data_IF_455268374744
#
_entry.id   IF_455268374744
#
_cell.length_a   1.000
_cell.length_b   1.000
_cell.length_c   1.000
_cell.angle_alpha   90.00
_cell.angle_beta   90.00
_cell.angle_gamma   90.00
#
_symmetry.space_group_name_H-M   'P 1'
#
loop_
_entity.id
_entity.type
_entity.pdbx_description
1 polymer ?
#
# COMPACT_ATOMS: atom_id res chain seq x y z
N UNK A 1 8.01 -3.90 -14.46
CA UNK A 1 8.23 -2.47 -13.98
C UNK A 1 6.64 -2.32 -14.08
N UNK A 2 6.30 -1.07 -13.00
CA UNK A 2 4.63 -0.66 -12.51
C UNK A 2 4.38 -0.06 -13.81
N UNK A 3 4.41 0.58 -15.25
CA UNK A 3 4.47 1.35 -15.91
C UNK A 3 3.64 -0.10 -17.17
N UNK A 4 4.58 -0.95 -17.51
CA UNK A 4 3.99 -2.08 -18.23
C UNK A 4 3.26 -2.76 -17.49
N UNK A 5 3.32 -2.88 -15.92
CA UNK A 5 2.14 -3.45 -15.63
C UNK A 5 0.57 -3.13 -15.23
N UNK A 6 0.79 -1.79 -15.57
CA UNK A 6 -0.50 -0.99 -15.52
C UNK A 6 -1.16 -1.37 -16.77
N UNK A 7 -0.49 -1.35 -17.66
CA UNK A 7 -1.17 -1.57 -19.29
C UNK A 7 -1.28 -2.77 -19.43
N UNK A 8 -0.55 -3.89 -18.67
CA UNK A 8 -0.76 -4.78 -19.25
C UNK A 8 -2.06 -5.77 -18.10
N UNK A 9 -1.97 -4.88 -17.29
CA UNK A 9 -3.41 -5.29 -16.03
C UNK A 9 -4.47 -4.68 -16.48
N UNK A 10 -4.59 -3.37 -17.53
CA UNK A 10 -5.38 -2.94 -18.17
C UNK A 10 -6.32 -3.79 -19.39
N UNK A 11 -5.03 -4.58 -20.12
CA UNK A 11 -5.74 -5.55 -21.11
C UNK A 11 -6.28 -6.53 -20.82
N UNK A 12 -5.67 -7.04 -19.30
CA UNK A 12 -6.14 -8.22 -18.80
C UNK A 12 -7.71 -8.12 -18.40
N UNK A 13 -8.21 -6.99 -17.78
CA UNK A 13 -9.50 -6.03 -17.19
C UNK A 13 -10.13 -6.36 -18.53
N UNK A 14 -10.06 -5.58 -19.71
CA UNK A 14 -10.88 -5.84 -21.37
C UNK A 14 -11.24 -7.26 -21.10
N UNK A 15 -10.43 -7.95 -21.12
CA UNK A 15 -10.50 -9.18 -21.92
C UNK A 15 -11.55 -9.84 -20.55
N UNK A 16 -11.20 -9.74 -19.74
CA UNK A 16 -11.74 -10.31 -18.27
C UNK A 16 -13.43 -9.55 -18.42
N UNK A 17 -13.60 -8.58 -18.53
CA UNK A 17 -14.79 -7.82 -18.56
C UNK A 17 -15.95 -8.92 -19.35
N UNK A 18 -15.35 -9.11 -20.81
CA UNK A 18 -15.88 -10.05 -21.71
C UNK A 18 -16.67 -11.02 -21.71
N UNK A 19 -15.53 -11.98 -20.76
CA UNK A 19 -16.03 -13.40 -20.03
C UNK A 19 -17.20 -12.77 -19.03
N UNK A 20 -17.12 -12.51 -18.10
CA UNK A 20 -17.87 -12.19 -17.08
C UNK A 20 -19.06 -11.21 -17.89
N UNK A 21 -19.32 -10.21 -18.49
CA UNK A 21 -20.38 -8.97 -18.62
C UNK A 21 -21.13 -9.54 -20.41
N UNK A 22 -20.30 -10.49 -21.18
CA UNK A 22 -20.82 -10.73 -22.53
C UNK A 22 -20.08 -9.98 -23.26
N UNK A 23 -20.20 -10.26 -24.84
CA UNK A 23 -18.94 -10.11 -25.65
C UNK A 23 -19.10 -8.26 -26.47
N UNK A 24 -20.80 -8.10 -25.61
CA UNK A 24 -20.77 -6.29 -26.10
C UNK A 24 -20.20 -5.94 -24.67
N UNK A 25 -19.68 -6.09 -23.52
CA UNK A 25 -19.03 -5.35 -22.75
C UNK A 25 -17.46 -4.76 -23.42
N UNK A 26 -17.86 -3.40 -23.21
CA UNK A 26 -16.38 -2.51 -23.78
C UNK A 26 -16.13 -1.83 -22.83
N UNK A 27 -15.19 -1.97 -21.87
CA UNK A 27 -14.18 -1.17 -20.80
C UNK A 27 -13.71 0.10 -21.82
N UNK A 28 -13.26 -0.04 -22.73
CA UNK A 28 -12.56 0.67 -23.09
C UNK A 28 -13.30 1.81 -24.20
N UNK A 29 -14.48 1.49 -24.62
CA UNK A 29 -15.70 2.56 -25.36
C UNK A 29 -16.10 3.01 -24.08
N UNK A 30 -16.74 2.29 -22.77
CA UNK A 30 -16.98 2.78 -21.72
C UNK A 30 -16.10 4.52 -20.81
N UNK A 31 -14.91 3.84 -21.09
CA UNK A 31 -13.74 4.65 -20.38
C UNK A 31 -13.93 5.90 -21.13
N UNK A 32 -13.64 5.64 -22.76
CA UNK A 32 -13.67 7.14 -23.61
C UNK A 32 -15.10 7.39 -23.61
N UNK A 33 -16.11 7.08 -23.09
CA UNK A 33 -17.31 7.95 -23.24
C UNK A 33 -17.54 8.99 -21.88
N UNK A 34 -16.87 8.37 -21.08
CA UNK A 34 -16.57 9.45 -19.77
C UNK A 34 -18.06 8.50 -18.90
N UNK A 35 -18.51 7.54 -19.46
CA UNK A 35 -19.27 6.72 -18.61
C UNK A 35 -19.42 5.87 -16.93
N UNK A 36 -17.78 5.94 -16.91
CA UNK A 36 -16.62 5.07 -16.16
C UNK A 36 -15.79 5.50 -15.29
N UNK A 37 -15.58 5.21 -13.97
CA UNK A 37 -13.86 5.62 -13.90
C UNK A 37 -13.44 4.18 -13.62
N UNK A 38 -11.97 4.19 -13.88
CA UNK A 38 -11.18 2.92 -13.56
C UNK A 38 -10.29 2.91 -12.34
N UNK A 39 -10.47 2.17 -11.08
CA UNK A 39 -8.90 2.24 -10.70
C UNK A 39 -8.80 1.03 -10.60
N UNK A 40 -6.97 1.21 -10.44
CA UNK A 40 -6.38 -0.22 -10.53
C UNK A 40 -5.54 -0.22 -9.36
N UNK A 41 -5.55 -0.98 -8.73
CA UNK A 41 -4.33 -1.07 -7.44
C UNK A 41 -3.55 -1.87 -7.65
N UNK A 42 -2.31 -1.06 -7.69
CA UNK A 42 -0.87 -2.28 -7.75
C UNK A 42 -0.40 -2.98 -6.26
N UNK A 43 -1.12 -4.53 -6.26
CA UNK A 43 -0.81 -5.61 -5.13
C UNK A 43 0.50 -6.07 -5.23
N UNK A 44 1.41 -5.48 -6.05
CA UNK A 44 2.64 -6.23 -6.66
C UNK A 44 3.92 -5.84 -5.69
N UNK A 45 4.97 -6.68 -4.98
CA UNK A 45 5.75 -6.46 -4.57
C UNK A 45 5.96 -7.81 -3.43
N UNK A 46 6.97 -8.00 -3.37
CA UNK A 46 7.38 -9.20 -2.40
C UNK A 46 7.09 -8.46 -1.02
N UNK A 47 6.84 -7.38 -0.64
CA UNK A 47 6.87 -6.84 1.13
C UNK A 47 7.99 -7.05 1.98
N UNK A 48 9.22 -6.93 1.27
CA UNK A 48 10.37 -7.52 1.78
C UNK A 48 10.61 -6.52 3.34
N UNK A 49 10.19 -5.43 3.41
CA UNK A 49 10.62 -4.64 4.11
C UNK A 49 9.84 -4.45 5.61
N UNK A 50 8.47 -4.65 5.10
CA UNK A 50 7.27 -5.54 5.78
C UNK A 50 7.60 -6.99 6.35
N UNK A 51 8.40 -7.71 5.88
CA UNK A 51 8.53 -9.30 6.25
C UNK A 51 8.67 -9.69 7.84
N UNK A 52 7.89 -10.31 8.70
CA UNK A 52 7.09 -11.51 7.91
C UNK A 52 5.87 -11.25 8.03
N UNK A 53 5.03 -10.55 7.74
CA UNK A 53 3.89 -9.68 7.68
C UNK A 53 3.10 -10.75 6.39
N UNK A 54 3.92 -10.42 5.34
CA UNK A 54 3.32 -10.85 4.03
C UNK A 54 3.01 -12.21 3.65
N UNK A 55 4.20 -12.81 4.44
CA UNK A 55 4.11 -14.25 4.19
C UNK A 55 2.97 -15.24 4.63
N UNK A 56 2.44 -14.30 6.02
CA UNK A 56 1.53 -14.73 6.68
C UNK A 56 -0.32 -14.38 5.56
N UNK A 57 -0.16 -13.77 4.81
CA UNK A 57 -0.79 -13.40 3.68
C UNK A 57 -0.86 -13.90 2.26
N UNK A 58 0.50 -15.04 2.17
CA UNK A 58 1.11 -15.43 0.75
C UNK A 58 1.20 -14.71 0.02
N UNK A 59 2.33 -14.32 0.58
CA UNK A 59 2.69 -13.19 -0.19
C UNK A 59 2.37 -11.78 -0.66
N UNK A 60 0.58 -11.73 -0.50
CA UNK A 60 0.06 -10.48 -0.57
C UNK A 60 0.35 -9.46 0.81
N UNK A 61 0.77 -8.60 -0.04
CA UNK A 61 1.52 -7.20 1.09
C UNK A 61 0.21 -6.70 1.39
N UNK A 62 -0.40 -6.11 0.53
CA UNK A 62 -1.62 -5.42 0.41
C UNK A 62 -2.90 -5.96 1.01
N UNK A 63 -2.79 -7.45 1.53
CA UNK A 63 -3.42 -8.47 2.55
C UNK A 63 -3.22 -8.23 3.69
N UNK A 64 -1.97 -7.83 4.32
CA UNK A 64 -2.49 -7.62 5.94
C UNK A 64 -3.00 -6.67 6.05
N UNK A 65 -3.94 -7.25 7.46
CA UNK A 65 -4.99 -6.66 8.28
C UNK A 65 -4.53 -5.86 8.93
N UNK A 66 -5.78 -4.66 9.23
CA UNK A 66 -5.53 -3.39 10.07
C UNK A 66 -6.27 -3.94 11.37
N UNK A 67 -6.20 -2.74 12.18
CA UNK A 67 -7.42 -3.20 13.03
C UNK A 67 -8.21 -2.30 12.98
N UNK A 68 -8.80 -2.95 12.21
CA UNK A 68 -10.29 -2.63 11.85
C UNK A 68 -11.35 -3.35 11.64
N UNK A 69 -12.57 -3.64 11.54
CA UNK A 69 -13.37 -4.59 11.15
C UNK A 69 -14.50 -4.28 10.24
N UNK A 70 -14.69 -4.65 9.05
CA UNK A 70 -15.55 -4.40 8.08
C UNK A 70 -16.79 -5.10 8.10
N UNK A 71 -18.00 -5.08 7.42
CA UNK A 71 -19.34 -6.15 7.29
C UNK A 71 -19.49 -6.12 5.77
N UNK A 72 -19.03 -7.73 5.29
CA UNK A 72 -19.03 -8.15 4.19
C UNK A 72 -20.30 -8.91 3.92
N UNK A 73 -21.18 -9.10 3.65
CA UNK A 73 -22.32 -9.83 3.51
C UNK A 73 -23.17 -10.64 4.87
N UNK A 74 -22.81 -9.50 5.62
CA UNK A 74 -23.51 -9.92 6.94
C UNK A 74 -22.44 -10.45 8.32
N UNK A 75 -21.14 -10.69 7.78
CA UNK A 75 -20.03 -11.58 8.36
C UNK A 75 -18.92 -9.83 8.75
N UNK A 76 -18.36 -10.32 10.24
CA UNK A 76 -17.54 -9.11 10.09
C UNK A 76 -15.96 -9.53 10.30
N UNK A 77 -15.46 -8.85 9.42
CA UNK A 77 -13.60 -9.73 8.95
C UNK A 77 -13.11 -8.78 9.45
N UNK A 78 -11.73 -8.93 9.40
CA UNK A 78 -10.71 -7.56 9.54
C UNK A 78 -10.49 -6.76 8.18
N UNK A 79 -10.45 -5.44 8.32
CA UNK A 79 -10.25 -4.80 7.19
C UNK A 79 -8.62 -5.02 6.89
N UNK A 80 -8.68 -5.02 5.36
CA UNK A 80 -7.16 -5.49 5.30
C UNK A 80 -6.33 -3.88 4.52
N UNK A 81 -5.13 -3.74 4.36
CA UNK A 81 -4.38 -2.36 3.98
C UNK A 81 -5.34 -2.23 2.78
N UNK A 82 -5.28 -3.49 1.77
CA UNK A 82 -6.19 -2.96 0.38
C UNK A 82 -7.67 -2.48 0.46
N UNK A 83 -8.18 -2.96 1.26
CA UNK A 83 -9.78 -2.08 1.37
C UNK A 83 -9.62 -0.74 2.03
N UNK A 84 -8.66 -0.62 2.64
CA UNK A 84 -8.08 0.95 3.47
C UNK A 84 -8.32 1.83 2.27
N UNK A 85 -7.04 0.90 1.37
CA UNK A 85 -6.77 2.25 0.00
C UNK A 85 -8.14 2.11 -1.03
N UNK A 86 -8.56 0.97 -1.10
CA UNK A 86 -9.88 1.02 -1.86
C UNK A 86 -10.70 2.50 -1.52
N UNK A 87 -11.02 1.92 -0.33
CA UNK A 87 -11.78 3.30 0.82
C UNK A 87 -11.47 4.60 0.64
N UNK A 88 -10.26 5.10 0.75
CA UNK A 88 -9.61 6.32 0.59
C UNK A 88 -9.93 6.67 -0.75
N UNK A 89 -9.68 6.22 -1.59
CA UNK A 89 -9.06 6.66 -3.33
C UNK A 89 -10.64 6.56 -3.66
N UNK A 90 -11.65 5.89 -3.44
CA UNK A 90 -12.96 5.60 -4.21
C UNK A 90 -13.44 7.42 -4.47
N UNK A 91 -13.91 8.31 -3.16
CA UNK A 91 -13.47 9.62 -2.97
C UNK A 91 -13.12 10.83 -4.14
N UNK A 92 -12.00 9.93 -5.21
CA UNK A 92 -11.98 10.46 -6.64
C UNK A 92 -12.57 9.98 -7.63
N UNK A 93 -13.17 9.09 -7.36
CA UNK A 93 -13.97 8.42 -8.60
C UNK A 93 -15.36 9.58 -9.26
N UNK A 94 -15.89 10.31 -8.41
CA UNK A 94 -16.70 11.73 -9.55
C UNK A 94 -15.85 12.64 -10.25
N UNK A 95 -14.78 12.65 -9.70
CA UNK A 95 -13.72 13.92 -10.47
C UNK A 95 -13.10 13.11 -11.81
N UNK A 96 -13.27 11.91 -11.53
CA UNK A 96 -11.88 10.92 -12.72
C UNK A 96 -12.97 9.86 -13.59
N UNK A 97 -14.10 10.45 -13.77
CA UNK A 97 -14.82 9.57 -15.08
C UNK A 97 -14.12 9.68 -16.48
N UNK A 98 -13.97 8.99 -16.80
CA UNK A 98 -13.27 9.00 -17.82
C UNK A 98 -11.71 8.16 -18.42
N UNK A 99 -11.31 8.47 -17.06
CA UNK A 99 -9.78 7.86 -16.27
C UNK A 99 -9.73 6.33 -15.94
N UNK A 100 -8.62 5.94 -15.97
CA UNK A 100 -7.89 5.06 -15.47
C UNK A 100 -7.19 5.37 -14.37
N UNK A 101 -7.07 5.15 -13.10
CA UNK A 101 -6.80 5.42 -12.06
C UNK A 101 -5.96 4.48 -11.63
N UNK A 102 -4.46 4.58 -11.12
CA UNK A 102 -3.61 3.72 -10.31
C UNK A 102 -3.05 4.31 -9.17
N UNK A 103 -3.22 3.23 -8.00
CA UNK A 103 -2.84 3.40 -6.77
C UNK A 103 -1.59 2.33 -6.75
N UNK A 104 -0.92 2.63 -5.14
CA UNK A 104 -0.52 1.99 -4.88
C UNK A 104 -1.37 1.48 -3.80
N UNK A 105 -1.30 -0.36 -3.18
CA UNK A 105 -2.25 -1.26 -2.35
C UNK A 105 -1.72 -0.95 -0.97
N UNK A 106 -0.91 -0.55 -0.25
CA UNK A 106 -0.37 -0.76 0.66
C UNK A 106 0.18 1.29 1.19
N UNK A 107 -1.06 1.72 0.57
CA UNK A 107 -0.24 3.49 1.57
C UNK A 107 -1.79 4.11 1.18
N UNK A 108 -2.06 4.18 2.62
CA UNK A 108 -3.41 5.31 3.31
C UNK A 108 -2.67 6.61 3.68
N UNK A 109 -3.25 7.41 2.80
CA UNK A 109 -3.64 8.87 3.14
C UNK A 109 -4.72 9.33 3.18
N UNK A 110 -5.05 10.71 3.68
CA UNK A 110 -6.32 11.10 4.08
C UNK A 110 -6.13 12.50 3.28
N UNK A 111 -6.56 13.03 2.93
CA UNK A 111 -6.41 14.17 1.88
C UNK A 111 -7.31 15.54 3.00
N UNK A 112 -6.16 16.91 2.69
CA UNK A 112 -6.92 17.67 3.11
C UNK A 112 -7.06 18.68 2.60
N UNK A 113 -6.90 18.66 1.20
CA UNK A 113 -7.21 19.30 0.23
C UNK A 113 -8.72 18.86 -0.33
N UNK A 114 -9.18 19.78 -1.28
CA UNK A 114 -10.58 18.98 -1.64
C UNK A 114 -10.05 17.97 -2.78
N UNK A 115 -11.44 17.16 -2.81
CA UNK A 115 -10.93 15.69 -3.73
C UNK A 115 -12.20 15.87 -4.84
N UNK A 116 -12.89 16.83 -4.93
CA UNK A 116 -13.96 17.02 -6.19
C UNK A 116 -13.09 18.08 -7.03
N UNK A 117 -12.65 17.85 -7.92
CA UNK A 117 -11.90 18.53 -8.84
C UNK A 117 -12.87 18.48 -10.42
N UNK A 118 -11.83 19.15 -11.32
CA UNK A 118 -12.58 18.65 -13.10
C UNK A 118 -11.08 18.44 -13.43
N UNK A 119 -10.79 17.18 -13.84
CA UNK A 119 -9.12 17.04 -14.73
C UNK A 119 -8.70 18.45 -15.82
N UNK A 120 -7.61 18.49 -15.52
CA UNK A 120 -7.19 20.03 -16.70
C UNK A 120 -5.94 19.33 -17.55
N UNK A 121 -5.89 18.09 -17.04
CA UNK A 121 -4.44 17.33 -17.76
C UNK A 121 -4.71 15.92 -18.04
N UNK A 122 -4.57 15.88 -19.03
CA UNK A 122 -4.00 13.96 -19.42
C UNK A 122 -3.57 12.92 -18.17
N UNK A 123 -2.84 13.89 -17.99
CA UNK A 123 -2.21 13.08 -16.72
C UNK A 123 -2.14 13.81 -16.04
N UNK A 124 -2.63 12.98 -14.42
CA UNK A 124 -2.84 13.83 -13.02
C UNK A 124 -2.07 12.80 -12.26
N UNK A 125 -1.09 13.67 -11.10
CA UNK A 125 -0.45 12.75 -10.00
C UNK A 125 -0.74 13.47 -8.80
N UNK A 126 -0.74 12.62 -8.08
CA UNK A 126 -1.05 13.02 -6.56
C UNK A 126 0.34 13.14 -5.71
N UNK A 127 -0.28 14.80 -5.30
CA UNK A 127 1.34 14.95 -4.50
C UNK A 127 0.57 15.66 -3.14
N UNK A 128 1.62 15.98 -2.22
CA UNK A 128 1.67 16.58 -1.44
C UNK A 128 2.53 17.77 -1.28
N UNK A 129 1.72 18.78 -2.15
CA UNK A 129 2.23 20.27 -2.35
C UNK A 129 2.65 20.88 -1.48
N UNK A 130 3.83 22.18 -1.52
CA UNK A 130 4.15 22.95 -0.59
C UNK A 130 5.13 24.03 -1.44
N UNK A 131 5.85 25.28 -0.76
CA UNK A 131 6.29 26.29 -1.21
C UNK A 131 8.41 25.11 -1.02
N UNK A 132 8.91 25.79 -2.30
CA UNK A 132 10.07 24.56 -2.25
C UNK A 132 11.04 24.82 -0.99
N UNK A 133 10.99 23.81 -0.44
CA UNK A 133 11.77 23.98 0.89
C UNK A 133 13.31 24.55 0.85
N UNK A 134 14.09 24.42 2.06
CA UNK A 134 15.12 24.97 2.06
C UNK A 134 15.73 24.14 1.93
N UNK A 135 17.33 23.41 1.46
CA UNK A 135 18.02 22.44 1.55
C UNK A 135 18.39 21.70 3.12
N UNK A 136 18.19 22.19 4.48
CA UNK A 136 18.20 21.67 5.66
C UNK A 136 16.72 20.79 5.51
N UNK A 137 15.54 21.84 5.53
CA UNK A 137 14.28 21.15 5.45
C UNK A 137 14.14 19.59 4.40
N UNK A 138 14.51 19.88 3.15
CA UNK A 138 14.41 18.76 2.35
C UNK A 138 15.37 17.48 3.21
N UNK A 139 16.71 17.88 3.78
CA UNK A 139 17.27 16.52 4.22
C UNK A 139 16.30 16.09 5.68
N UNK A 140 16.02 17.00 6.29
CA UNK A 140 15.07 16.62 7.20
C UNK A 140 13.76 15.94 7.20
N UNK A 141 13.23 16.16 5.78
CA UNK A 141 12.08 15.45 5.60
C UNK A 141 12.28 14.53 5.00
N UNK A 142 13.72 13.99 4.18
CA UNK A 142 14.16 12.98 3.78
C UNK A 142 13.38 13.03 2.01
N UNK A 143 13.51 14.04 1.30
CA UNK A 143 12.77 14.09 0.34
C UNK A 143 13.61 13.36 -0.85
N UNK A 144 14.99 13.34 -1.01
CA UNK A 144 15.68 12.60 -1.68
C UNK A 144 15.35 11.21 -2.03
N UNK A 145 14.42 10.63 -0.65
CA UNK A 145 13.66 9.27 -0.81
C UNK A 145 12.63 8.84 -1.98
N UNK A 146 12.24 10.17 -1.81
CA UNK A 146 10.86 10.25 -2.49
C UNK A 146 11.14 10.80 -4.21
N UNK A 147 9.70 10.15 -4.98
CA UNK A 147 9.43 10.59 -6.14
C UNK A 147 8.64 12.31 -5.81
N UNK A 148 9.41 13.49 -6.81
CA UNK A 148 8.65 14.88 -6.51
C UNK A 148 8.31 15.41 -7.75
N UNK A 149 7.23 16.08 -7.47
CA UNK A 149 6.78 16.85 -8.61
C UNK A 149 6.43 18.34 -8.24
N UNK A 150 7.40 19.08 -9.51
CA UNK A 150 7.06 20.53 -9.31
C UNK A 150 6.08 21.17 -10.19
N UNK A 151 5.53 22.42 -9.50
CA UNK A 151 4.64 22.93 -10.71
C UNK A 151 4.65 24.13 -10.88
N UNK A 152 4.70 24.83 -12.14
CA UNK A 152 5.38 26.16 -12.90
C UNK A 152 3.77 26.58 -12.70
N UNK A 153 4.17 28.46 -12.98
CA UNK A 153 3.44 29.15 -12.98
C UNK A 153 2.02 28.95 -14.20
N UNK A 154 2.05 28.23 -14.76
CA UNK A 154 1.09 27.16 -16.07
C UNK A 154 0.57 26.11 -15.65
N UNK A 155 0.55 25.74 -13.85
CA UNK A 155 0.04 24.17 -13.60
C UNK A 155 0.56 23.37 -14.53
N UNK A 156 1.84 23.65 -15.02
CA UNK A 156 2.38 22.57 -15.38
C UNK A 156 3.28 21.64 -14.75
N UNK A 157 3.19 20.67 -14.35
CA UNK A 157 4.03 19.40 -13.46
C UNK A 157 4.57 18.75 -13.85
N UNK A 158 6.22 18.73 -13.30
CA UNK A 158 7.26 17.54 -13.98
C UNK A 158 7.67 16.80 -13.01
N UNK A 159 8.16 15.61 -13.32
CA UNK A 159 8.05 14.70 -12.62
C UNK A 159 10.15 14.18 -12.21
N UNK A 160 10.70 14.95 -11.28
CA UNK A 160 11.93 13.99 -10.54
C UNK A 160 11.73 13.15 -9.85
N UNK A 161 12.68 11.79 -9.79
CA UNK A 161 12.58 10.83 -9.29
C UNK A 161 13.75 10.51 -8.02
N UNK A 162 13.61 10.76 -6.56
CA UNK A 162 14.99 10.84 -6.00
C UNK A 162 16.40 11.29 -5.90
N UNK A 163 16.13 12.82 -6.00
CA UNK A 163 17.33 13.49 -6.05
C UNK A 163 17.91 14.53 -5.06
N UNK A 164 18.60 15.03 -5.05
CA UNK A 164 19.32 16.12 -3.85
C UNK A 164 18.79 17.13 -4.42
N UNK A 165 18.49 18.53 -3.59
CA UNK A 165 17.81 19.62 -3.14
C UNK A 165 18.42 20.43 -4.53
N UNK A 166 19.87 20.41 -4.58
CA UNK A 166 20.75 20.86 -5.57
C UNK A 166 20.65 20.60 -7.15
N UNK A 167 20.05 19.02 -7.03
CA UNK A 167 20.27 18.56 -8.26
C UNK A 167 18.89 18.66 -8.85
N UNK A 168 17.87 18.81 -8.35
CA UNK A 168 16.01 19.13 -8.14
C UNK A 168 16.20 20.73 -8.64
N UNK A 169 16.77 21.91 -7.96
CA UNK A 169 16.90 23.11 -8.39
C UNK A 169 17.68 23.04 -9.65
N UNK A 170 18.15 22.65 -9.86
CA UNK A 170 18.97 22.35 -11.47
C UNK A 170 18.55 22.07 -12.46
N UNK A 171 17.34 20.74 -12.37
CA UNK A 171 16.94 20.42 -13.14
C UNK A 171 15.44 21.50 -13.23
N UNK A 172 15.06 21.88 -12.96
CA UNK A 172 13.49 22.60 -12.38
C UNK A 172 13.81 24.20 -13.07
N UNK A 173 15.35 24.60 -13.15
CA UNK A 173 15.18 25.67 -13.36
C UNK A 173 14.81 26.14 -14.87
N UNK A 174 15.03 25.51 -15.81
CA UNK A 174 14.60 25.66 -17.14
C UNK A 174 13.20 25.95 -17.03
N UNK A 175 12.02 25.46 -15.83
CA UNK A 175 10.86 25.53 -16.12
C UNK A 175 10.52 27.66 -15.70
N UNK A 176 11.17 27.94 -15.22
CA UNK A 176 10.92 29.44 -14.76
C UNK A 176 10.33 29.69 -13.09
N UNK A 177 9.12 30.10 -12.91
CA UNK A 177 9.08 30.63 -11.70
C UNK A 177 8.26 28.89 -11.01
N UNK A 178 8.90 28.30 -10.61
CA UNK A 178 8.00 27.14 -9.38
C UNK A 178 6.91 28.04 -8.55
N UNK A 179 5.67 27.17 -8.74
CA UNK A 179 4.89 27.64 -7.83
C UNK A 179 4.79 27.00 -6.72
N UNK A 180 5.19 25.72 -6.73
CA UNK A 180 5.47 24.76 -5.54
C UNK A 180 6.13 23.38 -5.60
N UNK A 181 6.25 22.70 -4.89
CA UNK A 181 7.25 21.02 -5.32
C UNK A 181 6.51 20.19 -3.80
N UNK A 182 6.82 19.17 -3.90
CA UNK A 182 6.07 18.07 -3.39
C UNK A 182 6.30 16.85 -3.41
N UNK A 183 6.36 15.88 -2.38
CA UNK A 183 5.91 14.26 -2.55
C UNK A 183 5.21 13.83 -3.23
N UNK A 184 5.65 13.01 -4.16
CA UNK A 184 4.68 12.22 -4.96
C UNK A 184 4.08 10.98 -4.21
N UNK A 185 2.95 10.84 -4.27
CA UNK A 185 2.51 9.97 -3.79
C UNK A 185 2.40 8.36 -4.66
N UNK A 186 2.67 8.62 -5.84
CA UNK A 186 3.48 7.81 -6.58
C UNK A 186 1.69 7.40 -7.67
N UNK A 187 0.81 7.89 -7.01
CA UNK A 187 -0.25 7.44 -7.75
C UNK A 187 -0.94 8.26 -8.46
N UNK A 188 -1.73 7.94 -9.75
CA UNK A 188 -1.78 8.96 -11.06
C UNK A 188 -3.38 8.20 -11.73
N UNK A 189 -3.29 9.33 -12.30
CA UNK A 189 -4.56 9.06 -13.44
C UNK A 189 -4.47 9.43 -14.98
N UNK A 190 -4.46 8.67 -16.21
CA UNK A 190 -4.64 8.59 -17.04
C UNK A 190 -5.82 8.57 -17.81
N UNK A 191 -6.08 9.79 -18.45
CA UNK A 191 -7.48 9.69 -19.64
C UNK A 191 -7.36 8.72 -20.60
N UNK A 192 -8.49 8.85 -21.46
CA UNK A 192 -8.49 7.30 -22.73
C UNK A 192 -7.27 7.64 -23.80
N UNK A 193 -7.77 9.19 -23.86
CA UNK A 193 -6.18 9.16 -25.39
C UNK A 193 -4.55 8.97 -24.83
N UNK A 194 -4.16 9.11 -23.71
CA UNK A 194 -3.12 8.69 -23.13
C UNK A 194 -2.61 7.70 -22.88
N UNK A 195 -3.73 6.93 -22.48
CA UNK A 195 -4.14 4.94 -22.41
C UNK A 195 -3.62 4.31 -23.36
N UNK A 196 -4.20 4.96 -24.84
CA UNK A 196 -4.20 4.02 -25.97
C UNK A 196 -3.14 4.29 -26.32
N UNK A 197 -2.51 5.60 -26.17
CA UNK A 197 -0.97 6.15 -27.24
C UNK A 197 -0.31 5.10 -26.23
N UNK A 198 -0.25 4.98 -24.85
CA UNK A 198 0.81 4.05 -23.96
C UNK A 198 0.39 2.77 -24.74
N UNK A 199 -0.49 2.09 -25.09
CA UNK A 199 -0.85 0.79 -24.97
C UNK A 199 -0.49 -0.23 -26.47
N UNK A 200 -0.83 1.02 -27.63
CA UNK A 200 -0.15 1.30 -28.94
C UNK A 200 1.18 1.13 -29.03
N UNK A 201 2.30 1.98 -28.11
CA UNK A 201 3.34 2.06 -28.06
C UNK A 201 4.27 1.23 -27.31
N UNK A 202 3.77 0.43 -26.82
CA UNK A 202 3.71 -1.09 -26.38
C UNK A 202 3.54 -2.17 -26.37
N UNK A 203 2.27 -2.24 -27.31
CA UNK A 203 1.75 -3.53 -27.91
C UNK A 203 3.04 -4.46 -27.73
N UNK A 204 4.19 -4.53 -28.84
CA UNK A 204 4.86 -5.54 -28.27
C UNK A 204 5.76 -6.05 -27.28
N UNK A 205 5.76 -5.20 -26.26
CA UNK A 205 6.20 -5.72 -25.12
C UNK A 205 5.15 -6.77 -24.50
N UNK A 206 3.82 -5.81 -24.48
CA UNK A 206 3.01 -6.17 -23.95
C UNK A 206 2.16 -7.42 -23.86
N UNK A 207 1.99 -8.16 -25.38
CA UNK A 207 2.06 -9.20 -25.99
C UNK A 207 3.10 -9.90 -25.85
N UNK A 208 4.22 -10.28 -25.75
CA UNK A 208 5.75 -10.78 -25.14
C UNK A 208 5.74 -10.89 -23.73
N UNK A 209 5.04 -9.92 -23.10
CA UNK A 209 5.07 -10.07 -21.54
C UNK A 209 6.69 -9.93 -20.99
N UNK A 210 7.51 -8.74 -21.93
CA UNK A 210 8.89 -8.53 -21.82
C UNK A 210 8.85 -7.30 -21.10
N UNK A 211 10.19 -6.76 -20.89
CA UNK A 211 10.65 -5.57 -20.05
C UNK A 211 10.55 -5.28 -19.05
N UNK A 212 10.70 -4.29 -18.71
CA UNK A 212 11.20 -3.67 -16.97
C UNK A 212 10.78 -2.02 -16.75
N UNK A 213 9.62 -1.65 -17.59
CA UNK A 213 9.74 -0.17 -17.18
C UNK A 213 8.89 -0.02 -16.12
N UNK A 214 8.95 1.69 -15.33
CA UNK A 214 8.52 1.89 -14.56
C UNK A 214 7.25 3.43 -15.01
N UNK A 215 6.70 3.81 -14.40
CA UNK A 215 6.06 4.90 -14.92
C UNK A 215 7.18 6.51 -14.38
N UNK A 216 7.31 6.57 -13.44
CA UNK A 216 7.84 7.66 -13.07
C UNK A 216 9.19 8.32 -13.90
N UNK A 217 10.72 6.84 -14.10
CA UNK A 217 11.37 6.85 -14.67
C UNK A 217 11.29 6.66 -16.61
N UNK A 218 10.24 6.32 -16.81
CA UNK A 218 10.35 5.93 -18.40
C UNK A 218 9.48 6.18 -18.75
N UNK A 219 8.18 6.71 -18.33
CA UNK A 219 6.71 7.90 -19.02
C UNK A 219 6.38 9.14 -18.32
N UNK A 220 6.95 9.25 -17.66
CA UNK A 220 6.61 10.70 -16.66
C UNK A 220 7.99 11.57 -16.47
N UNK A 221 8.70 11.27 -16.65
CA UNK A 221 9.64 11.83 -16.79
C UNK A 221 10.51 12.43 -17.87
N UNK A 222 10.84 10.88 -19.46
CA UNK A 222 10.70 11.81 -20.82
C UNK A 222 9.57 12.73 -21.15
N UNK A 223 8.20 12.58 -20.45
CA UNK A 223 7.59 13.57 -20.85
C UNK A 223 8.02 15.27 -20.15
N UNK A 224 8.54 15.32 -19.58
CA UNK A 224 8.35 15.93 -18.30
C UNK A 224 9.55 16.92 -18.40
N UNK A 225 10.99 16.45 -18.54
CA UNK A 225 12.67 16.58 -18.59
C UNK A 225 12.96 17.47 -20.04
N UNK A 226 13.77 18.04 -20.03
CA UNK A 226 14.67 18.26 -21.05
C UNK A 226 15.57 16.78 -21.28
N UNK A 227 16.12 16.60 -22.60
CA UNK A 227 16.86 15.33 -23.00
C UNK A 227 17.98 14.90 -22.09
N UNK A 228 18.88 15.95 -21.73
CA UNK A 228 19.96 16.00 -21.24
C UNK A 228 19.91 15.58 -19.64
N UNK A 229 18.50 16.40 -19.13
CA UNK A 229 18.34 15.98 -17.81
C UNK A 229 18.23 14.32 -17.74
N UNK A 230 17.07 14.25 -18.29
CA UNK A 230 16.48 12.80 -18.35
C UNK A 230 17.66 11.58 -18.47
N UNK A 231 18.41 11.88 -19.67
CA UNK A 231 19.87 10.78 -19.71
C UNK A 231 20.78 11.02 -18.45
N UNK A 232 21.45 11.71 -17.46
CA UNK A 232 21.75 12.23 -16.50
C UNK A 232 21.07 11.80 -15.13
N UNK A 233 19.71 11.55 -15.34
CA UNK A 233 19.13 10.42 -14.18
C UNK A 233 19.26 9.80 -14.17
N UNK A 234 18.68 8.96 -15.35
CA UNK A 234 18.80 7.56 -15.95
C UNK A 234 20.33 7.16 -15.53
N UNK A 235 21.23 7.79 -16.22
CA UNK A 235 22.71 7.26 -16.23
C UNK A 235 23.03 7.21 -14.39
N UNK A 236 22.61 7.98 -13.01
CA UNK A 236 22.90 8.29 -11.60
C UNK A 236 21.69 7.10 -11.32
N UNK A 237 20.90 6.58 -12.16
CA UNK A 237 19.72 5.11 -11.53
C UNK A 237 20.44 3.82 -12.37
N UNK A 238 21.78 3.86 -13.10
CA UNK A 238 22.66 3.03 -13.31
C UNK A 238 21.83 1.91 -15.18
N UNK A 239 20.94 3.07 -15.48
CA UNK A 239 20.69 2.71 -17.11
C UNK A 239 22.13 3.60 -18.08
N UNK A 240 22.08 2.73 -19.29
CA UNK A 240 23.09 2.67 -19.89
C UNK A 240 22.47 4.38 -20.86
N UNK A 241 23.72 5.01 -20.84
CA UNK A 241 23.52 6.64 -21.61
C UNK A 241 22.60 6.09 -23.45
N UNK A 242 23.11 5.03 -23.98
CA UNK A 242 22.48 4.41 -25.18
C UNK A 242 20.88 4.61 -24.92
N UNK A 243 20.45 3.16 -24.18
CA UNK A 243 19.39 2.64 -23.12
C UNK A 243 18.23 4.65 -23.36
N UNK A 244 18.77 5.10 -22.52
CA UNK A 244 18.30 6.34 -22.11
C UNK A 244 17.95 7.24 -23.42
N UNK A 245 18.75 7.81 -23.97
CA UNK A 245 18.65 8.36 -25.23
C UNK A 245 17.79 7.70 -26.26
N UNK A 246 17.62 6.41 -26.79
CA UNK A 246 16.88 5.79 -27.56
C UNK A 246 15.08 5.95 -26.74
N UNK A 247 15.09 5.05 -24.87
CA UNK A 247 14.12 5.56 -24.77
C UNK A 247 13.08 7.03 -24.71
N UNK A 248 14.21 7.93 -24.57
CA UNK A 248 13.75 9.28 -24.17
C UNK A 248 12.78 9.35 -26.00
N UNK A 249 13.98 9.10 -27.07
CA UNK A 249 13.41 9.76 -28.68
C UNK A 249 11.86 8.63 -28.83
N UNK A 250 11.79 7.65 -28.21
CA UNK A 250 10.88 6.97 -28.43
C UNK A 250 9.65 7.16 -27.95
N UNK A 251 9.50 7.53 -26.13
CA UNK A 251 8.59 8.22 -25.68
C UNK A 251 8.39 9.99 -26.43
N UNK A 252 9.05 10.58 -26.80
CA UNK A 252 8.94 11.72 -27.40
C UNK A 252 7.97 11.48 -29.02
N UNK A 253 8.30 10.40 -29.27
CA UNK A 253 7.84 10.22 -30.76
C UNK A 253 6.25 9.80 -30.69
N UNK A 254 5.87 9.13 -29.34
CA UNK A 254 4.80 8.89 -29.14
C UNK A 254 4.13 10.24 -28.61
N UNK A 255 4.49 11.32 -27.76
CA UNK A 255 4.00 12.44 -27.60
C UNK A 255 3.75 13.13 -29.01
N UNK A 256 4.87 13.17 -30.03
CA UNK A 256 3.94 13.82 -31.64
C UNK A 256 3.09 13.06 -32.11
N UNK A 257 2.76 12.14 -31.72
CA UNK A 257 1.85 10.97 -32.44
C UNK A 257 0.00 11.64 -31.51
N UNK A 258 0.66 11.26 -30.27
CA UNK A 258 -0.78 11.68 -29.46
C UNK A 258 -0.75 13.02 -29.80
N UNK A 259 -0.27 13.92 -29.90
CA UNK A 259 -0.58 15.27 -29.99
C UNK A 259 -1.36 15.61 -31.11
N UNK A 260 -1.15 14.66 -32.25
CA UNK A 260 -2.01 14.63 -33.90
C UNK A 260 -3.07 14.45 -33.62
N UNK A 261 -2.95 12.97 -32.90
CA UNK A 261 -4.53 12.45 -32.50
C UNK A 261 -5.13 12.44 -31.31
N UNK A 262 -4.80 12.91 -30.68
CA UNK A 262 -6.10 13.34 -29.12
C UNK A 262 -6.98 14.08 -29.32
N UNK A 263 -8.25 13.77 -28.86
CA UNK A 263 -9.65 14.33 -28.84
C UNK A 263 -9.96 15.65 -27.84
N UNK A 264 -9.49 15.39 -26.73
CA UNK A 264 -9.26 16.62 -25.49
C UNK A 264 -8.39 17.73 -25.66
N UNK A 265 -8.76 18.47 -25.49
CA UNK A 265 -7.44 19.45 -25.54
C UNK A 265 -6.44 20.44 -24.31
N UNK A 266 -6.38 18.63 -23.18
CA UNK A 266 -5.56 19.35 -22.05
C UNK A 266 -4.70 19.59 -21.94
N UNK A 267 -3.89 19.53 -20.76
CA UNK A 267 -2.37 19.59 -20.58
C UNK A 267 -2.21 18.47 -20.47
N UNK A 268 -0.84 18.05 -20.70
CA UNK A 268 -0.31 17.06 -20.70
C UNK A 268 -0.41 16.22 -19.23
N UNK A 269 0.80 16.87 -18.19
CA UNK A 269 1.07 16.09 -17.10
C UNK A 269 0.56 17.34 -15.72
N UNK A 270 -0.14 16.95 -14.72
CA UNK A 270 -1.24 17.95 -14.14
C UNK A 270 -0.55 17.34 -12.68
N UNK A 271 -0.75 17.40 -11.22
CA UNK A 271 -0.73 17.57 -9.84
C UNK A 271 -1.89 17.64 -9.10
N UNK A 272 -2.32 16.73 -8.83
CA UNK A 272 -3.63 16.41 -7.47
C UNK A 272 -3.23 16.95 -6.48
N UNK A 273 -3.45 18.00 -5.88
CA UNK A 273 -2.16 18.35 -4.48
C UNK A 273 -3.46 17.57 -3.43
N UNK A 274 -3.33 16.66 -2.41
CA UNK A 274 -4.06 15.96 -1.77
C UNK A 274 -3.77 17.14 0.03
N UNK A 275 -2.99 18.07 -0.64
CA UNK A 275 -2.71 19.18 0.54
C UNK A 275 -1.88 18.78 1.87
N UNK A 276 -0.97 20.21 2.07
CA UNK A 276 0.37 20.01 3.04
C UNK A 276 0.47 19.20 4.46
N UNK A 277 -1.40 18.80 4.77
CA UNK A 277 -1.64 18.64 5.89
C UNK A 277 -2.18 17.28 5.99
N UNK A 278 -2.04 16.52 4.59
CA UNK A 278 -2.34 15.21 4.68
C UNK A 278 -2.21 14.06 5.78
N UNK A 279 -3.09 13.37 5.82
CA UNK A 279 -2.06 12.44 6.67
C UNK A 279 -1.74 11.31 6.28
N UNK A 280 -0.86 10.47 6.23
CA UNK A 280 0.05 9.42 5.45
C UNK A 280 0.52 8.47 6.22
N UNK A 281 -0.34 7.42 6.16
CA UNK A 281 0.61 6.02 7.12
C UNK A 281 0.85 5.01 5.88
N UNK A 282 1.99 5.43 6.15
CA UNK A 282 2.61 3.92 5.35
C UNK A 282 2.95 2.72 6.10
N UNK A 283 2.26 1.52 5.48
CA UNK A 283 2.60 0.39 6.18
C UNK A 283 3.20 -0.57 5.42
N UNK A 284 4.32 -0.25 4.76
CA UNK A 284 5.22 -0.40 3.72
C UNK A 284 6.63 -1.42 5.07
N UNK A 285 6.77 -0.81 6.32
CA UNK A 285 7.86 -1.49 6.87
C UNK A 285 7.11 -1.88 8.13
N UNK A 286 7.64 -2.80 9.09
CA UNK A 286 7.51 -3.20 10.23
C UNK A 286 7.29 -2.51 11.45
N UNK A 287 8.22 -1.43 12.05
CA UNK A 287 8.33 -0.08 12.74
C UNK A 287 7.03 0.35 12.56
N UNK A 288 6.44 1.10 10.81
CA UNK A 288 5.53 2.13 10.73
C UNK A 288 4.05 1.30 10.50
N UNK A 289 4.12 -0.05 10.50
CA UNK A 289 2.97 -1.14 10.69
C UNK A 289 2.77 -0.99 12.41
N UNK A 290 3.17 -1.06 13.70
CA UNK A 290 3.44 -1.08 14.76
C UNK A 290 2.89 0.67 15.15
N UNK A 291 3.69 1.33 14.53
CA UNK A 291 3.51 2.93 14.93
C UNK A 291 2.33 3.74 14.37
N UNK A 292 1.86 3.22 13.14
CA UNK A 292 0.61 3.85 12.57
C UNK A 292 -1.06 3.06 13.04
N UNK A 293 -0.09 1.76 13.36
CA UNK A 293 -1.73 1.16 14.20
C UNK A 293 -1.78 1.44 15.48
N UNK A 294 -0.72 1.94 16.31
CA UNK A 294 -0.82 1.90 17.69
C UNK A 294 -1.66 3.45 17.86
N UNK A 295 -1.27 4.43 17.04
CA UNK A 295 -1.89 5.72 17.03
C UNK A 295 -3.00 6.06 17.07
N UNK A 296 -4.80 5.04 17.19
CA UNK A 296 -5.30 4.45 17.57
C UNK A 296 -5.71 5.18 18.38
N UNK A 297 -4.93 4.42 19.46
CA UNK A 297 -4.77 4.53 21.02
C UNK A 297 -4.52 6.13 21.88
N UNK A 298 -4.06 6.92 20.81
CA UNK A 298 -3.82 8.32 21.43
C UNK A 298 -4.76 9.28 21.22
N UNK A 299 -4.71 10.39 22.34
CA UNK A 299 -6.00 11.54 22.34
C UNK A 299 -5.25 12.44 21.49
N UNK A 300 -4.79 12.41 19.89
CA UNK A 300 -4.69 13.45 19.35
C UNK A 300 -5.65 13.45 17.72
N UNK A 301 -5.68 14.48 17.12
CA UNK A 301 -6.28 15.18 16.37
C UNK A 301 -6.22 13.85 14.83
N UNK A 302 -5.04 13.63 14.97
CA UNK A 302 -4.65 12.48 13.71
C UNK A 302 -5.29 11.24 14.13
N UNK A 303 -5.21 11.07 15.40
CA UNK A 303 -5.70 9.60 15.62
C UNK A 303 -7.20 9.59 15.92
N UNK A 304 -7.80 10.57 16.37
CA UNK A 304 -9.10 10.59 15.63
C UNK A 304 -9.41 10.76 14.34
N UNK A 305 -9.02 11.44 13.82
CA UNK A 305 -9.40 10.70 12.21
C UNK A 305 -9.06 9.58 11.42
N UNK A 306 -7.72 8.96 11.93
CA UNK A 306 -7.55 7.34 11.67
C UNK A 306 -8.59 6.50 12.44
N UNK A 307 -9.10 6.55 13.87
CA UNK A 307 -10.15 6.14 14.55
C UNK A 307 -11.48 5.79 13.86
N UNK A 308 -11.81 7.21 12.94
CA UNK A 308 -12.92 7.71 12.11
C UNK A 308 -12.82 6.80 10.62
N UNK A 309 -12.09 6.87 10.11
CA UNK A 309 -11.28 6.47 8.76
C UNK A 309 -11.61 4.82 8.88
N UNK A 310 -11.10 4.64 10.54
CA UNK A 310 -11.35 2.83 10.53
C UNK A 310 -12.76 2.68 11.24
N UNK A 311 -13.45 3.49 11.15
CA UNK A 311 -15.17 3.03 11.65
C UNK A 311 -14.41 2.72 13.58
N UNK A 312 -14.01 3.43 13.94
CA UNK A 312 -13.70 2.78 15.17
C UNK A 312 -14.32 3.72 16.13
N UNK A 313 -15.45 3.34 16.33
CA UNK A 313 -16.26 4.32 17.33
C UNK A 313 -16.67 4.39 19.16
N UNK A 314 -16.09 2.92 19.14
CA UNK A 314 -15.83 2.31 21.06
C UNK A 314 -14.70 1.56 20.77
N UNK A 315 -13.58 1.97 21.44
CA UNK A 315 -12.35 1.26 21.58
C UNK A 315 -12.70 -0.61 21.95
N UNK A 316 -14.09 -1.00 22.66
CA UNK A 316 -13.72 -2.12 22.52
C UNK A 316 -14.76 -2.68 21.79
N UNK A 317 -14.89 -2.42 21.16
CA UNK A 317 -15.95 -2.62 20.08
C UNK A 317 -15.95 -4.66 19.58
N UNK A 318 -17.23 -5.24 19.10
CA UNK A 318 -17.31 -6.31 19.17
C UNK A 318 -16.45 -6.99 20.37
N UNK A 319 -16.39 -7.34 21.26
CA UNK A 319 -15.49 -7.47 22.18
C UNK A 319 -15.84 -7.68 23.85
N UNK A 320 -16.12 -9.58 23.82
CA UNK A 320 -15.68 -10.25 25.03
C UNK A 320 -14.95 -9.83 26.00
N UNK A 321 -15.59 -9.36 26.83
CA UNK A 321 -13.90 -8.35 27.90
C UNK A 321 -14.56 -9.13 29.07
N UNK A 322 -13.83 -10.03 30.28
CA UNK A 322 -14.24 -10.45 31.68
C UNK A 322 -14.00 -9.49 32.41
N UNK A 323 -14.68 -9.57 33.82
CA UNK A 323 -14.73 -8.23 34.84
C UNK A 323 -13.58 -8.01 35.24
N UNK A 324 -13.44 -7.33 35.51
CA UNK A 324 -11.58 -6.95 36.06
C UNK A 324 -10.68 -6.64 35.05
N UNK A 325 -10.82 -6.70 33.96
CA UNK A 325 -9.65 -6.03 33.12
C UNK A 325 -9.30 -4.61 33.33
N UNK A 326 -7.96 -4.80 32.93
CA UNK A 326 -7.51 -3.18 32.97
C UNK A 326 -7.06 -2.71 32.24
N UNK A 327 -7.29 -1.39 31.51
CA UNK A 327 -7.35 -0.94 29.93
C UNK A 327 -6.62 0.72 30.32
N UNK A 328 -5.51 0.50 29.36
CA UNK A 328 -5.09 2.09 29.59
C UNK A 328 -4.70 2.43 27.84
N UNK A 329 -5.36 3.90 27.55
CA UNK A 329 -5.40 3.81 26.00
C UNK A 329 -4.82 2.50 25.24
N UNK A 330 -6.49 1.70 24.84
CA UNK A 330 -6.67 1.12 24.17
C UNK A 330 -7.45 1.16 22.70
N UNK A 331 -7.04 -0.15 21.78
CA UNK A 331 -8.16 -0.35 20.61
C UNK A 331 -8.39 -2.02 20.94
N UNK A 332 -9.17 -2.64 21.57
CA UNK A 332 -9.53 -4.11 21.57
C UNK A 332 -10.78 -4.54 20.91
N UNK A 333 -10.39 -4.88 19.29
CA UNK A 333 -11.85 -5.40 18.21
C UNK A 333 -11.79 -6.52 18.45
N UNK A 334 -13.00 -7.20 17.84
CA UNK A 334 -13.06 -8.33 17.41
C UNK A 334 -13.23 -9.61 18.91
N UNK A 335 -12.30 -8.91 20.03
CA UNK A 335 -11.65 -10.04 20.86
C UNK A 335 -12.60 -10.40 21.87
N UNK A 336 -11.70 -11.78 22.16
CA UNK A 336 -12.90 -12.18 23.96
C UNK A 336 -11.27 -12.76 24.55
N UNK A 337 -11.41 -11.65 25.56
CA UNK A 337 -10.43 -11.91 26.62
C UNK A 337 -11.10 -12.33 28.35
N UNK A 338 -10.68 -13.17 29.01
CA UNK A 338 -11.06 -13.51 30.62
C UNK A 338 -10.74 -12.57 31.38
N UNK A 339 -9.36 -12.12 31.59
CA UNK A 339 -8.74 -11.15 32.76
C UNK A 339 -7.16 -10.86 31.76
N UNK A 340 -6.83 -9.84 32.58
CA UNK A 340 -5.91 -9.26 32.33
C UNK A 340 -5.53 -7.65 32.40
N UNK A 341 -4.13 -7.16 31.63
CA UNK A 341 -3.95 -5.98 31.43
C UNK A 341 -3.75 -5.60 29.95
N UNK A 342 -4.24 -4.13 29.38
CA UNK A 342 -3.36 -3.68 28.41
C UNK A 342 -3.27 -2.34 28.51
N UNK A 343 -2.46 -2.15 27.96
CA UNK A 343 -2.27 -0.57 28.03
C UNK A 343 -1.06 -0.25 26.64
N UNK A 344 -1.60 1.21 26.20
CA UNK A 344 -0.85 1.30 24.99
C UNK A 344 -0.87 0.66 23.60
N UNK A 345 -1.86 0.01 23.35
CA UNK A 345 -1.72 -1.60 22.30
C UNK A 345 -3.52 -1.31 21.81
N UNK A 346 -2.87 -2.60 20.32
CA UNK A 346 -4.13 -2.92 19.92
C UNK A 346 -4.20 -4.27 19.58
N UNK A 347 -5.19 -4.71 19.93
CA UNK A 347 -5.77 -5.88 19.72
C UNK A 347 -6.95 -6.17 18.84
N UNK A 348 -6.76 -6.79 17.65
CA UNK A 348 -7.85 -6.86 16.95
C UNK A 348 -7.76 -8.84 16.54
N UNK A 349 -9.27 -9.03 16.60
CA UNK A 349 -9.10 -10.75 16.85
C UNK A 349 -8.32 -11.55 17.70
N UNK A 350 -8.14 -11.42 18.91
CA UNK A 350 -7.67 -11.48 20.17
C UNK A 350 -8.25 -12.64 20.95
N UNK A 351 -7.82 -14.26 21.16
CA UNK A 351 -8.65 -15.31 22.35
C UNK A 351 -7.42 -15.33 23.33
N UNK A 352 -7.96 -14.92 24.50
CA UNK A 352 -7.14 -16.08 25.20
C UNK A 352 -7.93 -15.91 26.41
N UNK A 353 -7.51 -16.52 27.59
CA UNK A 353 -8.23 -16.71 28.86
C UNK A 353 -7.31 -15.45 30.00
N UNK A 354 -5.98 -15.18 29.44
CA UNK A 354 -5.80 -13.96 30.18
C UNK A 354 -4.05 -13.72 29.39
N UNK A 355 -4.39 -11.99 29.84
CA UNK A 355 -3.30 -11.24 28.69
C UNK A 355 -2.78 -9.73 29.85
N UNK A 356 -1.28 -9.85 29.35
CA UNK A 356 -0.44 -8.84 30.17
C UNK A 356 0.45 -7.99 28.56
N UNK A 357 -0.16 -6.97 28.26
CA UNK A 357 0.16 -6.60 26.97
C UNK A 357 0.50 -4.98 27.19
N UNK A 358 1.22 -4.64 26.58
CA UNK A 358 1.82 -3.12 26.40
C UNK A 358 2.76 -2.89 25.45
N UNK A 359 2.41 -1.36 24.86
CA UNK A 359 2.85 -0.93 23.78
C UNK A 359 3.22 -1.98 22.28
N UNK A 360 2.11 -2.76 22.35
CA UNK A 360 2.14 -3.99 21.27
C UNK A 360 0.70 -3.98 20.45
N UNK A 361 0.67 -4.31 18.82
CA UNK A 361 -0.38 -5.29 18.41
C UNK A 361 -0.65 -6.41 17.97
N UNK A 362 -1.34 -7.10 17.96
CA UNK A 362 -1.96 -8.66 18.51
C UNK A 362 -2.95 -8.55 17.51
N UNK A 363 -3.15 -8.97 15.78
CA UNK A 363 -3.83 -9.21 15.15
C UNK A 363 -4.28 -10.65 14.97
N UNK A 364 -5.32 -11.05 15.32
CA UNK A 364 -5.55 -12.41 15.04
C UNK A 364 -4.66 -13.65 15.39
N UNK A 365 -5.12 -13.24 16.66
CA UNK A 365 -3.81 -14.43 17.85
C UNK A 365 -4.89 -15.21 19.20
N UNK A 366 -4.49 -16.18 18.86
CA UNK A 366 -5.77 -17.23 19.99
C UNK A 366 -4.60 -17.96 20.88
N UNK A 367 -4.30 -18.22 22.22
CA UNK A 367 -3.32 -18.82 23.33
C UNK A 367 -4.06 -18.35 24.37
N UNK A 368 -3.61 -19.38 25.30
CA UNK A 368 -3.93 -19.83 26.55
C UNK A 368 -3.64 -18.08 26.93
N UNK A 369 -2.68 -17.72 26.84
CA UNK A 369 -1.72 -16.48 28.03
C UNK A 369 -1.13 -15.90 27.18
N UNK A 370 -0.83 -15.01 27.19
CA UNK A 370 -0.26 -13.83 26.25
C UNK A 370 0.92 -12.65 27.12
N UNK A 371 2.18 -12.53 27.37
CA UNK A 371 2.56 -11.07 27.87
C UNK A 371 3.33 -10.79 26.72
N UNK A 372 3.62 -9.62 26.34
CA UNK A 372 4.20 -9.21 25.44
C UNK A 372 3.95 -7.60 25.32
N UNK A 373 5.59 -6.53 24.79
CA UNK A 373 5.85 -5.36 25.36
C UNK A 373 6.63 -4.94 24.71
N UNK A 374 6.02 -3.61 23.27
CA UNK A 374 6.98 -3.43 22.03
C UNK A 374 6.41 -4.32 20.98
N UNK A 375 5.95 -5.71 20.58
CA UNK A 375 5.74 -6.68 20.18
C UNK A 375 4.70 -6.51 18.79
N UNK A 376 4.78 -7.20 17.78
CA UNK A 376 3.65 -7.64 16.70
C UNK A 376 3.53 -9.06 16.55
N UNK A 377 2.34 -9.06 16.97
CA UNK A 377 1.83 -10.71 16.65
C UNK A 377 1.01 -11.22 15.87
N UNK A 378 1.38 -11.72 15.36
CA UNK A 378 0.16 -11.91 13.60
C UNK A 378 -0.24 -13.39 13.13
N UNK A 379 -1.63 -13.49 12.96
CA UNK A 379 -2.06 -15.01 12.58
C UNK A 379 -1.64 -15.63 13.65
N UNK A 380 -1.44 -15.92 14.69
CA UNK A 380 -0.57 -16.95 15.75
C UNK A 380 -1.46 -18.07 16.07
N UNK A 381 -1.35 -19.04 16.45
CA UNK A 381 -1.85 -20.02 17.47
C UNK A 381 -1.06 -20.54 18.34
N UNK A 382 -1.61 -20.57 19.23
CA UNK A 382 -1.13 -21.76 20.48
C UNK A 382 -1.56 -22.41 21.21
N UNK A 383 -1.29 -23.54 21.37
CA UNK A 383 -2.15 -24.53 22.26
C UNK A 383 -1.08 -25.10 23.75
N UNK A 384 -0.28 -24.10 23.94
CA UNK A 384 0.64 -24.52 25.42
C UNK A 384 -0.21 -23.37 26.25
N UNK A 385 -0.14 -24.63 27.24
CA UNK A 385 -0.65 -23.98 28.51
C UNK A 385 -0.17 -22.69 29.30
N UNK A 386 1.18 -22.15 28.79
CA UNK A 386 1.89 -21.81 28.99
C UNK A 386 1.53 -20.36 28.32
N UNK A 387 1.27 -20.42 27.43
CA UNK A 387 1.16 -19.37 26.78
C UNK A 387 2.00 -18.92 25.84
N UNK A 388 1.92 -17.21 24.99
CA UNK A 388 3.08 -17.11 24.84
C UNK A 388 4.03 -16.06 25.49
N UNK A 389 5.20 -15.98 26.03
CA UNK A 389 6.18 -14.93 26.83
C UNK A 389 6.96 -14.46 25.46
N UNK A 390 6.52 -13.50 25.20
CA UNK A 390 7.61 -12.49 24.35
C UNK A 390 8.39 -12.03 24.97
N UNK A 391 10.15 -11.80 24.36
CA UNK A 391 10.53 -10.65 24.68
C UNK A 391 10.47 -9.35 24.38
N UNK A 392 10.93 -8.34 24.92
CA UNK A 392 10.35 -6.61 24.07
C UNK A 392 11.31 -6.70 22.84
N UNK A 393 10.41 -5.83 22.06
CA UNK A 393 10.29 -5.98 20.23
C UNK A 393 10.28 -7.33 19.39
N UNK A 394 9.86 -8.36 20.10
CA UNK A 394 9.52 -9.64 19.43
C UNK A 394 8.39 -9.22 18.34
N UNK A 395 8.81 -10.03 17.09
CA UNK A 395 7.72 -10.07 16.08
C UNK A 395 7.50 -11.74 15.73
N UNK A 396 6.06 -11.91 15.92
CA UNK A 396 5.96 -13.59 15.54
C UNK A 396 4.80 -13.77 14.54
N UNK A 397 5.00 -14.32 13.32
CA UNK A 397 3.87 -14.33 12.94
C UNK A 397 3.90 -15.67 12.35
N UNK A 398 2.32 -16.48 12.59
CA UNK A 398 2.01 -17.64 11.83
C UNK A 398 2.06 -17.69 10.26
N UNK A 399 2.38 -18.49 9.54
CA UNK A 399 2.01 -18.72 8.14
C UNK A 399 1.68 -20.46 7.94
N UNK A 400 0.53 -20.21 7.51
CA UNK A 400 0.16 -21.61 6.77
C UNK A 400 0.58 -22.13 5.38
N UNK A 401 1.34 -22.90 4.95
CA UNK A 401 1.83 -23.52 3.79
C UNK A 401 0.71 -24.27 3.06
N UNK A 402 0.83 -24.29 1.89
CA UNK A 402 -0.01 -25.20 0.90
C UNK A 402 -0.39 -26.04 0.95
N UNK A 403 0.82 -26.85 2.05
CA UNK A 403 0.06 -28.54 2.17
C UNK A 403 0.02 -28.47 3.38
N UNK A 404 -0.29 -27.45 3.87
CA UNK A 404 -1.14 -27.55 4.97
C UNK A 404 -0.72 -27.64 6.28
N UNK A 405 0.80 -27.55 6.22
CA UNK A 405 2.26 -27.63 7.64
C UNK A 405 2.00 -25.72 7.92
N UNK A 406 1.86 -25.34 9.01
CA UNK A 406 2.00 -24.31 9.95
C UNK A 406 3.07 -23.33 10.95
N UNK A 407 3.94 -23.10 9.86
CA UNK A 407 5.50 -22.31 10.51
C UNK A 407 5.16 -21.06 11.69
N UNK A 408 6.08 -20.78 12.36
CA UNK A 408 5.76 -19.55 13.14
C UNK A 408 7.58 -19.28 13.00
N UNK A 409 7.32 -18.02 12.32
CA UNK A 409 8.56 -17.07 11.61
C UNK A 409 8.22 -15.65 13.05
N UNK A 410 9.72 -15.90 13.31
CA UNK A 410 10.16 -14.89 14.35
C UNK A 410 11.27 -13.71 13.57
N UNK A 411 11.05 -12.41 14.18
CA UNK A 411 11.86 -11.94 13.72
C UNK A 411 11.83 -10.53 15.56
N UNK A 412 12.94 -9.50 14.88
CA UNK A 412 12.51 -8.34 15.87
C UNK A 412 12.14 -6.80 15.13
N UNK A 413 11.73 -5.97 15.99
CA UNK A 413 11.25 -4.41 15.47
C UNK A 413 12.53 -3.86 14.96
N UNK A 414 13.54 -4.13 15.30
CA UNK A 414 15.34 -3.42 15.35
C UNK A 414 15.45 -4.02 13.90
N UNK A 415 15.03 -5.05 13.38
CA UNK A 415 15.52 -6.05 12.34
C UNK A 415 15.11 -5.34 11.06
N UNK A 416 15.42 -5.04 10.38
CA UNK A 416 14.80 -4.70 8.72
C UNK A 416 14.65 -6.08 7.70
N UNK A 417 13.66 -6.43 7.47
CA UNK A 417 13.18 -7.66 7.06
C UNK A 417 13.85 -7.45 5.35
N UNK A 418 13.67 -6.08 4.56
CA UNK A 418 14.85 -6.45 3.54
C UNK A 418 16.72 -6.58 3.52
N UNK A 419 16.80 -6.16 4.85
CA UNK A 419 18.40 -6.72 5.10
C UNK A 419 18.30 -7.69 5.22
N UNK A 420 17.62 -8.52 5.85
CA UNK A 420 17.67 -9.83 6.16
C UNK A 420 16.79 -10.59 5.33
N UNK A 421 16.23 -10.65 4.09
CA UNK A 421 15.28 -11.33 3.46
C UNK A 421 15.64 -12.58 3.11
N UNK A 422 17.63 -12.74 2.42
CA UNK A 422 17.97 -13.99 2.33
C UNK A 422 18.18 -14.75 3.63
N UNK A 423 18.52 -13.97 4.94
CA UNK A 423 19.38 -14.58 6.09
C UNK A 423 18.12 -15.57 6.62
N UNK A 424 18.61 -16.36 7.31
CA UNK A 424 17.86 -17.81 8.13
C UNK A 424 18.46 -16.83 9.44
N UNK A 425 17.19 -15.75 10.27
CA UNK A 425 17.18 -15.47 11.60
C UNK A 425 17.50 -16.88 13.23
N UNK A 426 18.23 -16.90 13.63
CA UNK A 426 18.34 -18.16 14.60
C UNK A 426 17.08 -18.87 14.78
N UNK A 427 16.19 -18.34 15.28
CA UNK A 427 14.99 -18.61 15.56
C UNK A 427 14.09 -19.26 14.39
N UNK A 428 14.54 -19.18 13.40
CA UNK A 428 13.76 -19.51 12.09
C UNK A 428 14.58 -20.66 11.59
N UNK A 429 13.36 -22.02 10.55
CA UNK A 429 14.10 -22.70 9.98
C UNK A 429 14.44 -22.43 8.60
N UNK A 430 13.31 -21.30 8.24
CA UNK A 430 13.98 -20.66 6.68
C UNK A 430 13.96 -19.32 6.78
N UNK A 431 14.59 -18.37 5.81
CA UNK A 431 14.60 -17.42 5.73
C UNK A 431 13.22 -16.24 4.68
N UNK A 432 13.28 -15.45 4.78
CA UNK A 432 11.86 -15.23 4.34
C UNK A 432 11.63 -15.04 2.75
N UNK A 433 13.05 -15.08 2.22
CA UNK A 433 13.15 -15.53 1.03
C UNK A 433 12.23 -16.82 0.65
N UNK A 434 13.22 -17.92 1.50
CA UNK A 434 12.67 -19.40 1.57
C UNK A 434 10.65 -19.51 1.77
N UNK A 435 10.33 -18.68 2.66
CA UNK A 435 8.88 -18.70 3.05
C UNK A 435 8.16 -17.90 1.46
N UNK A 436 8.48 -17.04 1.07
CA UNK A 436 7.87 -16.43 -0.27
C UNK A 436 8.05 -17.43 -1.22
N UNK A 437 8.60 -18.25 -1.70
CA UNK A 437 9.07 -19.30 -2.38
C UNK A 437 8.26 -20.43 -2.36
N UNK A 438 8.42 -20.68 -1.05
CA UNK A 438 7.09 -21.73 -0.54
C UNK A 438 5.70 -21.37 -0.79
N UNK A 439 5.77 -19.99 -0.72
CA UNK A 439 3.96 -19.55 -0.40
C UNK A 439 3.63 -19.53 -2.77
N UNK A 440 4.31 -19.39 -3.40
CA UNK A 440 4.41 -19.23 -4.56
C UNK A 440 3.18 -19.48 -5.40
N UNK A 441 2.96 -20.86 -5.51
CA UNK A 441 1.33 -21.22 -5.86
C UNK A 441 0.62 -21.57 -4.77
N UNK A 442 0.19 -20.75 -3.83
CA UNK A 442 -0.88 -20.71 -2.86
C UNK A 442 -1.83 -20.47 -3.34
N UNK A 443 -2.76 -21.17 -3.31
CA UNK A 443 -4.24 -20.36 -3.21
C UNK A 443 -4.58 -19.95 -2.48
N UNK A 444 -4.99 -18.46 -1.96
CA UNK A 444 -5.21 -17.37 -0.92
C UNK A 444 -6.53 -18.13 -0.36
N UNK A 445 -7.49 -18.61 -0.92
CA UNK A 445 -8.70 -18.82 -0.37
C UNK A 445 -8.69 -19.88 0.34
N UNK A 446 -8.20 -21.11 0.02
CA UNK A 446 -7.70 -22.15 0.51
C UNK A 446 -6.80 -22.06 1.76
N UNK A 447 -5.80 -21.21 1.92
CA UNK A 447 -5.20 -20.75 2.99
C UNK A 447 -5.97 -19.70 4.27
N UNK A 448 -6.63 -19.13 3.66
CA UNK A 448 -7.37 -18.23 5.07
C UNK A 448 -8.57 -19.13 5.44
N UNK A 449 -9.06 -20.15 4.71
CA UNK A 449 -9.82 -21.46 5.11
C UNK A 449 -9.05 -22.13 5.73
N UNK A 450 -8.21 -22.43 5.95
CA UNK A 450 -7.33 -23.60 6.79
C UNK A 450 -6.92 -22.43 8.45
N UNK A 451 -6.38 -20.96 7.87
CA UNK A 451 -6.16 -19.94 9.07
C UNK A 451 -7.29 -19.89 9.53
N UNK A 452 -8.53 -20.08 8.89
CA UNK A 452 -10.29 -20.04 10.42
C UNK A 452 -9.78 -21.33 10.98
N UNK A 453 -9.93 -22.10 10.38
CA UNK A 453 -10.12 -23.35 10.77
C UNK A 453 -9.11 -23.64 12.46
N UNK A 454 -7.90 -23.69 12.01
CA UNK A 454 -7.10 -23.67 13.20
C UNK A 454 -7.34 -22.49 14.33
N UNK A 455 -7.73 -21.32 14.16
CA UNK A 455 -8.04 -20.37 15.51
C UNK A 455 -9.02 -20.70 15.73
N UNK A 456 -10.59 -21.33 14.94
CA UNK A 456 -11.81 -21.74 15.62
C UNK A 456 -11.35 -22.66 16.78
N UNK A 457 -10.31 -23.73 16.19
CA UNK A 457 -10.11 -25.02 16.79
C UNK A 457 -9.53 -25.06 18.19
N UNK A 458 -8.41 -23.95 17.98
CA UNK A 458 -7.88 -23.35 19.33
C UNK A 458 -8.70 -22.72 19.86
N UNK A 459 -9.58 -21.93 19.65
CA UNK A 459 -10.60 -20.76 20.65
C UNK A 459 -11.31 -22.10 21.09
N UNK A 460 -11.97 -22.93 20.66
CA UNK A 460 -12.94 -24.18 21.41
C UNK A 460 -11.90 -24.68 22.56
N UNK A 461 -10.95 -24.91 22.53
CA UNK A 461 -9.83 -25.26 23.90
C UNK A 461 -9.85 -24.12 24.91
N UNK A 462 -9.82 -23.00 24.35
CA UNK A 462 -9.49 -21.89 25.64
C UNK A 462 -11.38 -21.68 25.85
N UNK A 463 -12.08 -20.92 25.31
CA UNK A 463 -13.28 -21.07 25.56
C UNK A 463 -14.61 -21.66 24.85
N UNK A 464 -14.85 -23.47 25.81
CA UNK A 464 -15.42 -23.98 25.28
C UNK A 464 -16.93 -23.49 24.69
N UNK A 465 -17.33 -23.43 23.47
CA UNK A 465 -19.11 -23.25 23.40
C UNK A 465 -19.26 -24.24 24.15
N UNK A 466 -21.05 -24.04 25.28
CA UNK A 466 -21.67 -24.67 26.08
C UNK A 466 -22.82 -25.14 25.07
N UNK A 467 -22.41 -26.36 24.82
CA UNK A 467 -23.63 -27.07 24.01
C UNK A 467 -24.92 -27.10 24.75
N UNK A 468 -25.33 -26.22 24.87
CA UNK A 468 -27.12 -26.67 25.60
C UNK A 468 -27.77 -27.22 25.00
#
# INVERSE_FOLDING_TARGET
>A
GNGLGTLYAYTKAVAEGKAIYGPEFDLTEKLKAGAISVALYHTAGKGTRLAPLPGSENNNKPGVKLPAMINIDGETVPMTILEAVIKQTGVYATSRRGRLSVFWGDQVFIPSAAVQYTPAHHIDILATLAPMPTEAEWKAKGLDKYGLIAVDGDNQAAQVDKVSHATALRLLSERGHLKSVGTSLGSFSIDHDILIALLDEFAAELQQKSGKLDTDPHFWMPFTLPKVAYIELMTQKGAAVEFSTQHYERMQSLLHRFYMCRREKLGLFGCVDVGSAAYWWDYGQLKYYLKNNCLVTEDSTEAAALRSFLGITNPLMWSELGPGMVFDAVAVLGSKITRGTIRRSVLSGVTAASVNIEDSILINVTAHSITAKQCVLYNVTSEDLKGLQLEDGSVVVGVHLPNGDKLVVESHLSICGGDAWKTILDANEHSFEQIYNLNEEADVAEIEQLVREEHMRVRELIHPTSNN
#
